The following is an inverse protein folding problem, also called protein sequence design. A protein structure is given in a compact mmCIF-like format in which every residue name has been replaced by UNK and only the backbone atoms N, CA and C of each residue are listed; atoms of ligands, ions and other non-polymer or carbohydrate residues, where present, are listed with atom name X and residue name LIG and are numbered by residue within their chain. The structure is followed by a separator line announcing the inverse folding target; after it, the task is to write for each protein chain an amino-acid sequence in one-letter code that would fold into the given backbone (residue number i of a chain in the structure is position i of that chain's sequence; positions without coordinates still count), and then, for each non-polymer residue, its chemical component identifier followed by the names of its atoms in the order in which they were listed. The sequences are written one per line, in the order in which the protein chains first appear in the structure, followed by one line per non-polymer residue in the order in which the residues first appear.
data_IF_112099551708
#
_entry.id   IF_112099551708
#
_cell.length_a   1.000
_cell.length_b   1.000
_cell.length_c   1.000
_cell.angle_alpha   90.00
_cell.angle_beta   90.00
_cell.angle_gamma   90.00
#
_symmetry.space_group_name_H-M   'P 1'
#
loop_
_entity.id
_entity.type
_entity.pdbx_description
1 polymer ?
#
# COMPACT_ATOMS: atom_id res chain seq x y z
N UNK A 1 -20.03 9.17 13.56
CA UNK A 1 -18.72 9.37 14.20
C UNK A 1 -17.93 8.65 12.66
N UNK A 2 -16.51 9.55 12.58
CA UNK A 2 -15.83 9.14 11.59
C UNK A 2 -15.14 8.13 12.51
N UNK A 3 -14.78 7.36 11.74
CA UNK A 3 -14.00 6.15 12.17
C UNK A 3 -12.26 6.19 12.39
N UNK A 4 -11.55 6.08 13.17
CA UNK A 4 -10.31 6.54 13.41
C UNK A 4 -9.52 6.02 12.59
N UNK A 5 -8.30 6.08 11.82
CA UNK A 5 -7.45 5.62 10.85
C UNK A 5 -7.29 3.93 11.16
N UNK A 6 -6.60 3.38 12.97
CA UNK A 6 -7.17 2.51 13.11
C UNK A 6 -8.38 1.48 13.16
N UNK A 7 -9.50 2.04 13.09
CA UNK A 7 -10.35 1.19 13.10
C UNK A 7 -10.73 1.08 11.25
N UNK A 8 -10.65 1.92 10.78
CA UNK A 8 -10.80 1.56 8.89
C UNK A 8 -10.13 0.44 8.58
N UNK A 9 -8.57 0.42 8.86
CA UNK A 9 -7.75 -0.28 8.66
C UNK A 9 -8.20 -1.70 9.17
N UNK A 10 -8.11 -2.06 10.04
CA UNK A 10 -9.37 -3.00 10.78
C UNK A 10 -9.94 -3.83 9.80
N UNK A 11 -11.05 -2.47 9.75
CA UNK A 11 -12.14 -3.24 8.52
C UNK A 11 -11.87 -3.55 7.45
N UNK A 12 -10.84 -2.41 6.96
CA UNK A 12 -10.29 -3.16 5.12
C UNK A 12 -9.44 -4.64 5.19
N UNK A 13 -8.81 -4.43 6.28
CA UNK A 13 -8.27 -5.27 6.07
C UNK A 13 -8.66 -6.59 6.30
N UNK A 14 -9.75 -6.89 7.28
CA UNK A 14 -10.92 -7.65 8.33
C UNK A 14 -10.08 -9.05 8.21
N UNK A 15 -9.32 -9.34 8.90
CA UNK A 15 -7.90 -10.01 9.47
C UNK A 15 -7.83 -10.97 8.32
N UNK A 16 -7.71 -10.05 7.34
CA UNK A 16 -6.36 -11.07 5.60
C UNK A 16 -5.41 -10.72 5.95
N UNK A 17 -4.47 -11.88 6.07
CA UNK A 17 -3.24 -11.98 5.57
C UNK A 17 -2.65 -11.36 4.86
N UNK A 18 -3.23 -11.34 3.73
CA UNK A 18 -2.97 -10.98 2.29
C UNK A 18 -2.79 -9.62 2.53
N UNK A 19 -3.74 -9.02 2.91
CA UNK A 19 -3.95 -7.65 2.88
C UNK A 19 -3.77 -6.76 3.66
N UNK A 20 -2.75 -7.05 4.94
CA UNK A 20 -2.30 -6.89 5.79
C UNK A 20 -0.63 -6.81 4.92
N UNK A 21 -0.08 -8.05 4.61
CA UNK A 21 0.78 -8.14 4.21
C UNK A 21 1.08 -6.67 2.60
N UNK A 22 0.29 -7.05 2.01
CA UNK A 22 0.31 -6.05 1.16
C UNK A 22 0.61 -4.94 1.71
N UNK A 23 -0.82 -3.59 2.57
CA UNK A 23 0.05 -2.74 3.08
C UNK A 23 1.04 -2.48 3.81
N UNK A 24 1.71 -3.49 4.04
CA UNK A 24 2.75 -3.31 4.94
C UNK A 24 3.64 -3.47 3.70
N UNK A 25 3.39 -3.98 3.14
CA UNK A 25 5.24 -4.32 1.89
C UNK A 25 5.19 -2.38 1.03
N UNK A 26 3.54 -2.07 0.80
CA UNK A 26 4.04 -0.52 0.38
C UNK A 26 3.88 0.12 1.29
N UNK A 27 3.73 0.35 2.80
CA UNK A 27 4.38 1.42 3.79
C UNK A 27 5.68 1.46 3.54
N UNK A 28 6.66 0.17 3.55
CA UNK A 28 7.54 -0.17 3.46
C UNK A 28 8.29 0.66 2.22
N UNK A 29 7.98 1.03 0.99
CA UNK A 29 8.21 1.31 -0.28
C UNK A 29 8.42 2.78 -0.32
N UNK A 30 6.93 3.35 0.53
CA UNK A 30 6.67 4.95 0.39
C UNK A 30 7.63 5.38 1.58
N UNK A 31 8.19 4.73 2.63
CA UNK A 31 8.76 4.87 4.09
C UNK A 31 10.83 4.88 2.91
N UNK A 32 10.98 4.05 2.01
CA UNK A 32 12.27 4.35 0.98
C UNK A 32 12.11 5.14 -0.25
N UNK A 33 11.06 6.06 0.37
CA UNK A 33 10.82 7.11 -0.71
C UNK A 33 10.26 6.95 -2.13
N UNK A 34 9.90 5.87 -2.70
CA UNK A 34 8.43 5.44 -3.27
C UNK A 34 7.74 6.58 -3.68
N UNK A 35 7.62 6.92 -4.89
CA UNK A 35 6.43 7.85 -4.91
C UNK A 35 4.76 7.75 -4.70
N UNK A 36 4.04 8.24 -4.21
CA UNK A 36 2.30 7.95 -3.99
C UNK A 36 1.96 7.81 -5.42
N UNK A 37 0.67 6.66 -5.48
CA UNK A 37 0.45 6.60 -7.05
C UNK A 37 -0.91 7.55 -7.27
N UNK A 38 -1.57 8.00 -6.21
CA UNK A 38 -2.39 9.26 -6.06
C UNK A 38 -2.01 10.48 -5.62
N UNK A 39 -2.61 11.37 -6.42
CA UNK A 39 -2.70 12.43 -5.77
C UNK A 39 -3.00 13.18 -5.03
N UNK A 40 -2.17 13.13 -3.40
CA UNK A 40 -2.70 13.91 -2.38
C UNK A 40 -1.32 14.69 -1.62
N UNK A 41 -2.06 15.36 -0.53
CA UNK A 41 -1.12 15.83 0.53
C UNK A 41 -0.79 15.26 1.75
N UNK A 42 -1.07 14.18 1.74
CA UNK A 42 -1.02 13.32 2.74
C UNK A 42 0.55 12.78 2.91
N UNK A 43 0.80 12.94 4.10
CA UNK A 43 1.99 12.74 4.24
C UNK A 43 2.65 11.39 5.12
N UNK A 44 1.30 10.96 5.80
CA UNK A 44 1.49 10.02 6.21
C UNK A 44 1.47 8.63 5.84
N UNK A 45 2.61 7.59 5.59
CA UNK A 45 2.88 7.15 5.00
C UNK A 45 2.14 5.56 4.85
N UNK A 46 1.31 5.23 5.61
CA UNK A 46 0.36 4.26 6.15
C UNK A 46 -0.92 4.49 5.47
N UNK A 47 -1.22 6.08 5.39
CA UNK A 47 -2.71 7.17 5.30
C UNK A 47 -2.51 6.57 3.48
N UNK A 48 -1.38 6.76 3.04
CA UNK A 48 -1.10 7.11 1.47
C UNK A 48 -1.45 5.64 1.32
N UNK A 49 -0.28 4.54 1.67
CA UNK A 49 -0.53 3.15 1.61
C UNK A 49 -2.04 2.63 1.18
N UNK A 50 -2.60 2.89 2.58
CA UNK A 50 -4.24 2.29 2.33
C UNK A 50 -4.81 2.79 1.44
N UNK A 51 -4.96 4.37 0.66
CA UNK A 51 -5.64 5.21 0.27
C UNK A 51 -5.90 4.46 -1.43
N UNK A 52 -4.35 4.01 -1.57
CA UNK A 52 -4.08 3.43 -2.46
C UNK A 52 -4.28 1.97 -2.58
N UNK A 53 -4.25 0.83 -1.85
CA UNK A 53 -5.05 0.04 -1.51
C UNK A 53 -6.68 -0.26 -1.57
N UNK A 54 -7.45 0.81 -1.28
CA UNK A 54 -8.67 0.83 -0.90
C UNK A 54 -9.10 1.05 -2.63
N UNK A 55 -8.30 1.93 -3.48
CA UNK A 55 -8.77 2.09 -4.87
C UNK A 55 -8.22 0.70 -5.97
N UNK A 56 -7.27 0.36 -5.02
CA UNK A 56 -6.74 -1.38 -5.71
C UNK A 56 -5.83 -0.73 -7.01
N UNK A 57 -4.81 -0.18 -6.20
CA UNK A 57 -3.71 0.15 -7.01
C UNK A 57 -2.41 -0.53 -6.73
N UNK A 58 -2.11 -1.24 -5.98
CA UNK A 58 -1.65 -2.17 -5.59
C UNK A 58 -1.59 -3.43 -5.48
N UNK A 59 -1.24 -4.18 -5.60
CA UNK A 59 -1.30 -5.86 -5.78
C UNK A 59 0.13 -6.59 -5.09
N UNK A 60 0.01 -7.78 -4.55
CA UNK A 60 0.82 -8.36 -4.13
C UNK A 60 1.54 -9.53 -5.16
N UNK A 61 2.18 -9.04 -5.46
CA UNK A 61 2.86 -9.84 -6.80
C UNK A 61 3.44 -10.77 -5.93
N UNK A 62 3.54 -12.08 -6.15
CA UNK A 62 4.51 -13.60 -5.83
C UNK A 62 6.63 -13.53 -6.10
N UNK A 63 7.18 -12.79 -5.10
CA UNK A 63 8.54 -12.31 -5.37
C UNK A 63 9.27 -13.49 -6.53
N UNK A 64 8.58 -14.01 -7.25
CA UNK A 64 9.51 -14.86 -8.39
C UNK A 64 9.04 -13.93 -9.60
N UNK A 65 8.60 -13.14 -9.62
CA UNK A 65 8.17 -12.00 -10.44
C UNK A 65 8.61 -10.57 -10.84
N UNK A 66 9.24 -10.37 -9.33
CA UNK A 66 10.23 -9.15 -9.34
C UNK A 66 11.86 -9.25 -9.73
N UNK A 67 11.94 -10.14 -10.56
CA UNK A 67 13.43 -9.85 -10.90
C UNK A 67 13.58 -10.21 -12.71
N UNK A 68 12.23 -9.25 -12.96
CA UNK A 68 12.53 -8.61 -14.31
C UNK A 68 13.09 -6.95 -14.16
N UNK A 69 14.81 -7.32 -15.00
CA UNK A 69 15.04 -5.91 -14.77
C UNK A 69 14.72 -4.79 -15.44
N UNK A 70 14.90 -3.52 -14.92
CA UNK A 70 14.26 -2.75 -15.65
C UNK A 70 14.81 -2.50 -17.18
N UNK A 71 13.53 -2.20 -18.11
CA UNK A 71 14.11 -1.90 -19.44
C UNK A 71 15.12 -1.29 -19.85
N UNK A 72 16.12 -1.64 -20.60
CA UNK A 72 17.19 -1.35 -21.05
C UNK A 72 16.55 -0.20 -22.22
N UNK A 73 16.13 1.43 -22.23
CA UNK A 73 16.30 2.48 -23.08
C UNK A 73 17.62 2.10 -24.31
#
# INVERSE_FOLDING_TARGET
MELTLPQRLQKSVSGSFHKTALLQKRVRELIRGAAPLIETRERNPIKVAFLEMERGLIELIPDEEQNTPPPTL
#
